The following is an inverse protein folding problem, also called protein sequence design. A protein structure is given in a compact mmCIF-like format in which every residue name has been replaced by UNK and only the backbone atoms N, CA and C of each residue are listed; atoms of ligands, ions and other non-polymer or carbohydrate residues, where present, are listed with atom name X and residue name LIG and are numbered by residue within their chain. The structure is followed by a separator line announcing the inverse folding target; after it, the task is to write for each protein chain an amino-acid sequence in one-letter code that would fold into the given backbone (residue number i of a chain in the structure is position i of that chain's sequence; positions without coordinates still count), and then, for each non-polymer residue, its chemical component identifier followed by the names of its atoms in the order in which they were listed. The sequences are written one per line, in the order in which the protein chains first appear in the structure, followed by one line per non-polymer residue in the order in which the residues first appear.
data_IF_280965401692
#
_entry.id   IF_280965401692
#
_cell.length_a   1.000
_cell.length_b   1.000
_cell.length_c   1.000
_cell.angle_alpha   90.00
_cell.angle_beta   90.00
_cell.angle_gamma   90.00
#
_symmetry.space_group_name_H-M   'P 1'
#
loop_
_entity.id
_entity.type
_entity.pdbx_description
1 polymer ?
#
# COMPACT_ATOMS: atom_id res chain seq x y z
N UNK A 1 -38.42 17.26 -11.77
CA UNK A 1 -37.33 18.32 -11.81
C UNK A 1 -36.04 17.12 -11.93
N UNK A 2 -36.11 16.63 -13.28
CA UNK A 2 -35.46 15.70 -13.62
C UNK A 2 -34.92 16.07 -14.75
N UNK A 3 -33.05 15.71 -14.57
CA UNK A 3 -32.38 15.72 -16.03
C UNK A 3 -30.94 16.27 -15.50
N UNK A 4 -30.30 17.09 -14.65
CA UNK A 4 -29.39 17.94 -14.31
C UNK A 4 -28.21 17.09 -13.02
N UNK A 5 -28.57 15.76 -12.92
CA UNK A 5 -27.41 14.92 -12.56
C UNK A 5 -26.94 13.92 -13.35
N UNK A 6 -27.02 14.16 -14.69
CA UNK A 6 -25.73 13.60 -15.60
C UNK A 6 -24.69 13.70 -15.13
N UNK A 7 -24.08 12.34 -14.54
CA UNK A 7 -22.55 11.92 -14.45
C UNK A 7 -21.56 13.02 -13.31
N UNK A 8 -21.22 12.68 -12.45
CA UNK A 8 -20.44 13.46 -11.55
C UNK A 8 -18.89 13.03 -11.63
N UNK A 9 -18.91 12.30 -12.69
CA UNK A 9 -17.17 11.98 -13.03
C UNK A 9 -17.30 12.20 -14.41
N UNK A 10 -16.71 13.09 -15.16
CA UNK A 10 -16.65 12.87 -16.89
C UNK A 10 -15.80 11.43 -16.97
N UNK A 11 -16.16 11.30 -18.31
CA UNK A 11 -16.16 10.13 -18.90
C UNK A 11 -14.41 9.86 -19.10
N UNK A 12 -13.75 10.63 -19.59
CA UNK A 12 -12.36 10.64 -19.28
C UNK A 12 -11.35 10.45 -18.24
N UNK A 13 -11.87 10.38 -16.85
CA UNK A 13 -11.21 9.98 -15.77
C UNK A 13 -10.85 8.75 -15.52
N UNK A 14 -12.14 7.95 -15.50
CA UNK A 14 -11.83 6.46 -15.50
C UNK A 14 -10.57 5.79 -16.16
N UNK A 15 -10.29 6.16 -17.57
CA UNK A 15 -9.54 5.96 -18.48
C UNK A 15 -8.33 6.21 -18.15
N UNK A 16 -8.12 7.65 -17.81
CA UNK A 16 -6.89 8.42 -17.02
C UNK A 16 -6.50 7.95 -15.72
N UNK A 17 -7.06 7.24 -14.90
CA UNK A 17 -6.87 6.85 -13.99
C UNK A 17 -6.70 5.43 -14.01
N UNK A 18 -7.08 4.02 -14.72
CA UNK A 18 -6.56 3.19 -14.99
C UNK A 18 -5.40 2.81 -15.69
N UNK A 19 -4.74 4.24 -16.30
CA UNK A 19 -3.68 4.05 -17.03
C UNK A 19 -2.86 4.76 -15.49
N UNK A 20 -3.12 5.43 -15.00
CA UNK A 20 -2.21 5.22 -13.56
C UNK A 20 -2.32 4.41 -12.72
N UNK A 21 -3.03 4.05 -12.39
CA UNK A 21 -3.08 2.91 -11.62
C UNK A 21 -1.71 1.55 -12.18
N UNK A 22 -2.09 1.52 -13.45
CA UNK A 22 -0.58 0.37 -14.70
C UNK A 22 0.58 1.64 -14.29
N UNK A 23 0.84 2.53 -14.76
CA UNK A 23 1.70 3.19 -14.73
C UNK A 23 2.22 3.38 -12.95
N UNK A 24 1.73 3.40 -12.28
CA UNK A 24 1.86 3.34 -10.81
C UNK A 24 2.63 1.59 -10.22
N UNK A 25 1.69 0.89 -10.56
CA UNK A 25 1.96 -0.74 -10.40
C UNK A 25 3.36 -1.01 -11.57
N UNK A 26 3.33 -0.53 -12.44
CA UNK A 26 4.47 -1.10 -13.32
C UNK A 26 6.23 -0.27 -12.63
N UNK A 27 6.17 1.08 -12.04
CA UNK A 27 6.91 1.84 -12.06
C UNK A 27 7.55 1.35 -10.70
N UNK A 28 6.53 0.91 -9.52
CA UNK A 28 6.78 -0.07 -8.39
C UNK A 28 6.98 -0.84 -8.57
N UNK A 29 6.76 -1.84 -9.78
CA UNK A 29 7.85 -3.31 -9.74
C UNK A 29 9.11 -3.09 -10.28
N UNK A 30 8.81 -2.24 -10.98
CA UNK A 30 10.46 -1.82 -11.46
C UNK A 30 11.80 -1.64 -10.18
N UNK A 31 10.80 -0.73 -9.83
CA UNK A 31 11.97 -0.12 -8.62
C UNK A 31 12.13 -1.31 -7.62
N UNK A 32 11.32 -2.31 -7.32
CA UNK A 32 11.81 -3.26 -6.48
C UNK A 32 12.25 -4.58 -6.91
N UNK A 33 12.15 -4.67 -8.38
CA UNK A 33 13.83 -5.45 -9.13
C UNK A 33 14.97 -4.77 -9.37
N UNK A 34 15.14 -3.38 -9.05
CA UNK A 34 16.44 -2.89 -9.19
C UNK A 34 17.24 -3.19 -7.70
N UNK A 35 18.72 -3.60 -7.64
CA UNK A 35 19.59 -4.13 -7.41
C UNK A 35 19.68 -3.38 -5.77
N UNK A 36 19.45 -3.73 -4.77
CA UNK A 36 19.31 -3.61 -3.30
C UNK A 36 20.88 -2.83 -3.09
N UNK A 37 20.89 -1.33 -2.22
CA UNK A 37 21.84 -0.66 -2.32
C UNK A 37 22.66 -0.22 -0.96
N UNK A 38 22.38 -1.96 -0.31
CA UNK A 38 23.20 -1.92 0.86
C UNK A 38 24.64 -2.52 0.56
N UNK A 39 25.53 -1.72 1.49
CA UNK A 39 26.95 -1.70 1.19
C UNK A 39 27.33 -3.20 2.36
N UNK A 40 28.41 -3.44 1.77
CA UNK A 40 29.17 -5.01 2.70
C UNK A 40 29.11 -5.03 3.73
N UNK A 41 28.93 -3.48 4.55
CA UNK A 41 29.56 -3.46 6.11
C UNK A 41 28.09 -3.01 6.59
N UNK A 42 27.33 -2.75 5.52
CA UNK A 42 25.52 -2.37 6.42
C UNK A 42 25.14 -4.62 6.62
N UNK A 43 25.63 -4.79 5.61
CA UNK A 43 25.11 -6.25 5.42
C UNK A 43 26.45 -7.09 6.87
N UNK A 44 27.25 -7.00 6.53
CA UNK A 44 28.39 -7.10 7.59
C UNK A 44 27.53 -7.04 9.49
N UNK A 45 26.93 -5.66 9.43
CA UNK A 45 26.87 -5.31 10.64
C UNK A 45 25.14 -6.13 10.91
N UNK A 46 24.23 -6.35 9.99
CA UNK A 46 23.29 -7.04 10.38
C UNK A 46 23.58 -8.54 10.45
N UNK A 47 24.67 -9.12 9.95
CA UNK A 47 25.14 -10.51 10.85
C UNK A 47 25.64 -10.46 12.19
N UNK A 48 26.45 -9.72 12.01
CA UNK A 48 27.33 -9.72 13.70
C UNK A 48 25.86 -9.58 15.03
N UNK A 49 24.86 -8.53 14.32
CA UNK A 49 23.75 -8.14 15.51
C UNK A 49 22.85 -9.62 15.40
N UNK A 50 22.68 -9.92 14.21
CA UNK A 50 21.63 -11.22 14.76
C UNK A 50 22.64 -12.50 14.60
N UNK A 51 23.23 -12.48 15.08
CA UNK A 51 24.60 -13.85 15.03
C UNK A 51 23.64 -14.82 14.71
N UNK A 52 23.35 -15.02 13.67
CA UNK A 52 22.72 -16.23 12.55
C UNK A 52 23.66 -17.18 11.22
N UNK A 53 23.61 -17.95 12.38
CA UNK A 53 24.70 -18.78 11.32
C UNK A 53 24.45 -18.71 9.84
N UNK A 54 23.18 -18.11 9.73
CA UNK A 54 22.37 -18.34 8.33
C UNK A 54 22.07 -16.70 7.46
N UNK A 55 22.90 -17.22 6.46
CA UNK A 55 22.72 -15.58 5.50
C UNK A 55 21.65 -15.26 4.95
N UNK A 56 20.38 -15.29 6.08
CA UNK A 56 18.96 -15.23 5.62
C UNK A 56 18.31 -14.15 5.92
N UNK A 57 18.47 -13.65 6.91
CA UNK A 57 17.91 -12.18 7.15
C UNK A 57 17.95 -10.79 6.27
N UNK A 58 19.04 -10.46 5.87
CA UNK A 58 19.35 -9.57 4.92
C UNK A 58 18.49 -10.33 3.29
N UNK A 59 18.56 -11.71 3.12
CA UNK A 59 17.51 -11.71 2.06
C UNK A 59 16.17 -12.17 2.55
N UNK A 60 15.60 -12.22 3.52
CA UNK A 60 14.09 -12.24 3.84
C UNK A 60 13.62 -10.68 4.09
N UNK A 61 14.71 -10.00 4.32
CA UNK A 61 13.78 -8.26 3.84
C UNK A 61 13.88 -8.01 2.50
N UNK A 62 14.71 -8.35 1.72
CA UNK A 62 14.40 -8.41 0.05
C UNK A 62 13.43 -8.84 -0.50
N UNK A 63 13.09 -10.19 -0.15
CA UNK A 63 11.90 -10.97 -0.61
C UNK A 63 10.48 -10.38 0.20
N UNK A 64 10.75 -9.76 1.37
CA UNK A 64 9.26 -9.29 2.16
C UNK A 64 9.18 -7.96 1.37
N UNK A 65 10.31 -7.08 0.71
CA UNK A 65 10.20 -5.92 0.11
C UNK A 65 9.60 -6.34 -1.07
N UNK A 66 10.25 -7.39 -1.69
CA UNK A 66 9.85 -7.23 -3.29
C UNK A 66 7.83 -8.37 -3.37
N UNK A 67 8.10 -8.68 -2.64
CA UNK A 67 6.76 -9.71 -2.29
C UNK A 67 5.50 -8.42 -2.13
N UNK A 68 5.75 -7.30 -0.80
CA UNK A 68 5.11 -6.40 -0.92
C UNK A 68 4.80 -5.16 -2.02
N UNK A 69 5.79 -4.95 -2.81
CA UNK A 69 5.79 -4.47 -3.95
C UNK A 69 4.95 -5.13 -4.61
N UNK A 70 5.32 -6.04 -5.49
CA UNK A 70 4.47 -6.72 -6.34
C UNK A 70 2.98 -7.30 -6.02
N UNK A 71 2.71 -7.29 -4.82
CA UNK A 71 1.09 -7.53 -3.57
C UNK A 71 0.46 -6.08 -4.28
N UNK A 72 0.81 -4.95 -3.62
CA UNK A 72 0.61 -3.73 -3.78
C UNK A 72 0.57 -3.22 -5.60
N UNK A 73 1.04 -3.85 -6.03
CA UNK A 73 1.43 -3.87 -7.57
C UNK A 73 0.13 -4.48 -8.01
N UNK A 74 -0.30 -5.39 -7.86
CA UNK A 74 -1.56 -6.08 -8.48
C UNK A 74 -2.85 -5.81 -7.58
N UNK A 75 -3.06 -5.19 -6.47
CA UNK A 75 -4.09 -4.60 -5.86
C UNK A 75 -4.06 -3.12 -6.64
N UNK A 76 -3.04 -2.50 -6.99
CA UNK A 76 -3.41 -1.47 -7.58
C UNK A 76 -3.96 -1.20 -9.43
N UNK A 77 -3.42 -2.12 -10.06
CA UNK A 77 -3.74 -2.90 -11.26
C UNK A 77 -5.19 -3.41 -11.16
N UNK A 78 -5.65 -3.76 -9.90
CA UNK A 78 -6.82 -4.39 -9.82
C UNK A 78 -7.78 -3.48 -9.91
N UNK A 79 -7.46 -2.42 -8.95
CA UNK A 79 -8.28 -0.98 -8.71
C UNK A 79 -8.48 0.16 -10.03
N UNK A 80 -7.20 -0.25 -11.06
CA UNK A 80 -7.53 0.36 -12.79
C UNK A 80 -8.15 -0.60 -13.76
N UNK A 81 -8.20 -1.68 -13.62
CA UNK A 81 -9.50 -2.84 -14.20
C UNK A 81 -10.97 -2.62 -13.96
N UNK A 82 -10.50 -2.37 -12.53
CA UNK A 82 -12.44 -1.83 -12.03
C UNK A 82 -13.15 -0.72 -12.43
N UNK A 83 -12.02 0.22 -12.80
CA UNK A 83 -12.08 1.46 -12.54
C UNK A 83 -13.50 2.17 -13.86
N UNK A 84 -13.06 1.18 -15.20
CA UNK A 84 -13.76 1.42 -16.05
C UNK A 84 -15.30 0.69 -15.56
N UNK A 85 -15.58 -0.25 -14.93
CA UNK A 85 -16.52 -1.32 -14.86
C UNK A 85 -17.90 -0.64 -13.78
N UNK A 86 -18.79 -0.07 -13.99
CA UNK A 86 -20.03 0.44 -13.11
C UNK A 86 -20.64 -0.43 -12.78
N UNK A 87 -20.73 -0.63 -11.60
CA UNK A 87 -21.69 -1.47 -10.48
C UNK A 87 -21.06 -2.22 -9.62
N UNK A 88 -19.26 -2.18 -9.84
CA UNK A 88 -18.64 -3.07 -9.05
C UNK A 88 -18.23 -2.65 -7.42
N UNK A 89 -18.87 -1.61 -6.90
CA UNK A 89 -18.06 -0.95 -5.82
C UNK A 89 -18.43 -1.85 -4.72
N UNK A 90 -18.96 -2.85 -4.43
CA UNK A 90 -18.45 -3.87 -3.32
C UNK A 90 -17.12 -4.82 -3.52
N UNK A 91 -16.67 -4.60 -4.65
CA UNK A 91 -15.34 -5.03 -4.73
C UNK A 91 -14.13 -4.77 -4.94
N UNK A 92 -14.70 -3.27 -4.98
CA UNK A 92 -13.68 -2.18 -5.03
C UNK A 92 -12.67 -1.73 -3.51
N UNK A 93 -14.20 -1.21 -2.84
CA UNK A 93 -13.67 -1.38 -1.22
C UNK A 93 -12.72 -1.82 -0.71
N UNK A 94 -12.86 -3.35 -1.09
CA UNK A 94 -11.40 -4.42 -0.21
C UNK A 94 -10.56 -4.07 -1.04
N UNK A 95 -10.38 -4.17 -1.84
CA UNK A 95 -8.67 -4.24 -2.57
C UNK A 95 -8.22 -1.98 -2.52
N UNK A 96 -9.07 -1.04 -2.22
CA UNK A 96 -8.72 -0.16 -1.79
C UNK A 96 -8.02 -0.17 -0.86
N UNK A 97 -8.57 -1.09 0.57
CA UNK A 97 -8.22 -1.03 1.85
C UNK A 97 -6.63 -1.69 2.07
N UNK A 98 -6.63 -3.11 1.14
CA UNK A 98 -6.02 -4.28 1.25
C UNK A 98 -4.54 -2.86 0.55
N UNK A 99 -4.59 -1.87 -0.70
CA UNK A 99 -3.94 -1.27 -1.37
C UNK A 99 -3.34 -0.25 -0.29
N UNK A 100 -3.83 0.31 0.22
CA UNK A 100 -3.73 1.25 1.25
C UNK A 100 -2.63 0.80 2.42
N UNK A 101 -3.39 -0.88 3.29
CA UNK A 101 -2.55 -1.37 3.98
C UNK A 101 -0.89 -1.83 3.64
N UNK A 102 -1.11 -2.70 2.61
CA UNK A 102 -0.14 -3.32 2.12
C UNK A 102 1.10 -1.68 1.52
N UNK A 103 0.74 -0.88 0.84
CA UNK A 103 1.47 0.41 0.77
C UNK A 103 2.24 0.74 2.11
N UNK A 104 1.57 0.92 3.46
CA UNK A 104 1.46 1.53 4.46
C UNK A 104 2.42 0.49 5.08
N UNK A 105 2.37 -0.51 4.85
CA UNK A 105 3.29 -1.75 5.50
C UNK A 105 4.93 -1.58 4.61
N UNK A 106 4.83 -1.80 3.42
CA UNK A 106 5.84 -1.43 2.21
C UNK A 106 6.89 -0.23 2.59
N UNK A 107 5.97 1.12 2.66
CA UNK A 107 6.68 2.72 3.27
C UNK A 107 7.11 2.37 4.40
N UNK A 108 6.51 1.38 5.46
CA UNK A 108 7.06 1.42 6.89
C UNK A 108 8.11 1.30 7.35
N UNK A 109 8.50 -0.27 6.61
CA UNK A 109 9.88 -1.11 6.53
C UNK A 109 10.71 -0.31 5.90
N UNK A 110 10.51 0.28 4.97
CA UNK A 110 11.70 1.24 4.25
C UNK A 110 12.47 2.50 4.86
N UNK A 111 11.53 3.30 5.98
CA UNK A 111 11.67 4.27 6.64
C UNK A 111 12.91 4.45 7.37
N UNK A 112 13.15 2.71 7.91
CA UNK A 112 14.23 2.78 8.91
C UNK A 112 15.45 2.40 8.70
N UNK A 113 16.48 2.18 9.41
CA UNK A 113 18.33 2.04 9.50
C UNK A 113 17.95 0.47 8.86
N UNK A 114 18.97 0.11 8.06
CA UNK A 114 19.06 -1.18 7.19
C UNK A 114 18.95 -2.45 8.52
N UNK A 115 19.48 -2.25 9.75
CA UNK A 115 19.37 -3.39 10.61
C UNK A 115 17.73 -2.99 11.31
N UNK A 116 17.61 -2.03 11.83
CA UNK A 116 15.91 -2.34 12.12
C UNK A 116 15.21 -2.38 11.25
N UNK A 117 15.03 -2.10 9.61
CA UNK A 117 14.25 -2.84 8.90
C UNK A 117 14.43 -4.24 8.39
N UNK A 118 15.57 -5.23 8.30
CA UNK A 118 15.57 -6.49 8.51
C UNK A 118 14.48 -6.69 10.27
N UNK A 119 14.58 -6.51 11.40
CA UNK A 119 14.12 -6.83 12.69
C UNK A 119 12.69 -6.32 11.73
N UNK A 120 12.04 -5.50 11.44
CA UNK A 120 10.60 -5.05 10.95
C UNK A 120 9.92 -6.42 9.48
N UNK A 121 11.05 -6.27 9.24
CA UNK A 121 10.61 -7.46 7.75
C UNK A 121 10.26 -8.66 8.69
N UNK A 122 11.27 -9.06 9.59
CA UNK A 122 10.61 -10.32 10.30
C UNK A 122 9.39 -10.47 11.34
N UNK A 123 9.03 -8.92 11.79
CA UNK A 123 7.09 -8.55 12.33
C UNK A 123 6.71 -8.92 11.45
N UNK A 124 6.81 -8.28 10.45
CA UNK A 124 5.42 -8.44 9.04
C UNK A 124 5.09 -9.76 9.15
N UNK A 125 6.60 -11.09 9.45
CA UNK A 125 5.96 -12.42 9.35
C UNK A 125 5.14 -12.78 10.47
N UNK A 126 5.91 -12.53 11.57
CA UNK A 126 4.95 -12.86 12.85
C UNK A 126 3.55 -12.49 13.26
N UNK A 127 3.52 -10.95 13.10
CA UNK A 127 2.68 -10.50 13.43
C UNK A 127 1.11 -10.39 12.31
N UNK A 128 1.69 -10.23 10.84
CA UNK A 128 0.74 -9.72 9.91
C UNK A 128 0.81 -11.06 9.10
N UNK A 129 1.59 -12.13 8.48
CA UNK A 129 1.33 -12.96 8.14
C UNK A 129 0.78 -14.54 8.51
N UNK A 130 -0.63 -14.21 9.38
CA UNK A 130 -0.30 -15.38 10.31
C UNK A 130 -1.44 -16.19 9.20
N UNK A 131 -0.65 -16.91 8.44
CA UNK A 131 -1.78 -18.15 7.91
C UNK A 131 -0.91 -19.81 8.86
N UNK A 132 -2.32 -19.12 9.33
CA UNK A 132 -1.76 -21.16 10.25
C UNK A 132 -1.53 -22.31 9.67
N UNK A 133 -1.37 -22.60 8.32
CA UNK A 133 -1.02 -23.26 7.18
C UNK A 133 0.16 -23.34 6.93
N UNK A 134 0.88 -21.97 6.77
CA UNK A 134 2.47 -21.59 6.47
C UNK A 134 2.99 -21.92 8.01
N UNK A 135 2.33 -21.31 9.12
CA UNK A 135 3.16 -21.67 10.50
C UNK A 135 3.18 -22.83 10.48
N UNK A 136 2.39 -23.96 10.18
CA UNK A 136 2.82 -25.44 10.59
C UNK A 136 3.47 -25.83 9.48
N UNK A 137 3.72 -25.65 8.41
CA UNK A 137 4.58 -26.43 7.40
C UNK A 137 6.17 -25.55 7.69
N UNK A 138 6.26 -24.10 8.30
CA UNK A 138 7.32 -23.63 8.44
C UNK A 138 7.97 -23.02 10.09
N UNK A 139 7.44 -24.65 11.20
CA UNK A 139 7.69 -24.09 12.35
C UNK A 139 9.26 -23.77 12.87
N UNK A 140 10.06 -24.52 11.70
CA UNK A 140 11.86 -24.02 11.75
C UNK A 140 11.63 -22.51 11.57
N UNK A 141 10.62 -21.77 11.31
CA UNK A 141 11.16 -20.49 10.26
C UNK A 141 10.77 -19.20 11.95
N UNK A 142 9.17 -19.80 12.95
CA UNK A 142 8.87 -19.62 14.04
C UNK A 142 9.88 -19.63 14.81
N UNK A 143 10.85 -20.48 15.27
CA UNK A 143 11.84 -20.36 16.00
C UNK A 143 13.17 -19.51 15.60
N UNK A 144 13.36 -18.93 14.36
CA UNK A 144 14.16 -18.27 13.49
C UNK A 144 13.74 -16.80 13.56
N UNK A 145 12.82 -16.92 13.51
CA UNK A 145 12.23 -14.90 13.78
C UNK A 145 12.15 -14.92 15.39
N UNK A 146 11.77 -15.25 16.51
CA UNK A 146 11.93 -15.18 17.53
C UNK A 146 13.53 -14.93 17.94
N UNK A 147 14.37 -15.85 17.18
CA UNK A 147 15.58 -15.48 17.60
C UNK A 147 16.14 -14.16 16.68
N UNK A 148 15.76 -14.34 15.68
CA UNK A 148 16.00 -12.55 15.59
C UNK A 148 15.39 -11.27 16.34
N UNK A 149 14.33 -11.51 16.88
CA UNK A 149 13.74 -10.75 17.35
C UNK A 149 14.04 -10.48 18.83
N UNK A 150 14.81 -11.61 19.62
CA UNK A 150 15.53 -11.67 20.32
C UNK A 150 16.78 -10.85 20.78
N UNK A 151 17.53 -11.30 19.37
CA UNK A 151 18.83 -10.70 19.19
C UNK A 151 18.67 -9.14 18.77
N UNK A 152 17.72 -8.38 18.37
CA UNK A 152 17.16 -7.37 17.63
C UNK A 152 17.02 -6.79 19.46
N UNK A 153 16.16 -6.79 19.68
CA UNK A 153 15.93 -6.52 21.92
C UNK A 153 16.80 -6.58 22.64
N UNK A 154 17.66 -7.45 22.48
CA UNK A 154 18.61 -7.87 23.66
C UNK A 154 20.11 -6.38 23.11
N UNK A 155 20.53 -6.27 21.64
CA UNK A 155 21.73 -5.97 21.72
C UNK A 155 21.56 -4.60 20.29
N UNK A 156 20.29 -4.41 20.05
CA UNK A 156 19.83 -2.94 19.75
C UNK A 156 18.88 -1.79 20.13
N UNK A 157 17.77 -2.39 20.78
CA UNK A 157 16.74 -1.39 21.21
C UNK A 157 15.90 -2.61 22.46
N UNK A 158 16.28 -1.80 23.57
CA UNK A 158 15.41 -2.55 24.95
C UNK A 158 13.84 -2.51 24.60
N UNK A 159 13.16 -2.08 23.25
CA UNK A 159 11.82 -1.77 23.03
C UNK A 159 11.06 -3.02 22.84
N UNK A 160 10.15 -3.42 23.69
CA UNK A 160 9.08 -4.68 22.94
C UNK A 160 7.87 -4.18 22.24
N UNK A 161 8.19 -2.82 21.48
CA UNK A 161 7.31 -2.61 21.12
C UNK A 161 6.70 -3.51 19.88
N UNK A 162 4.94 -3.62 20.14
CA UNK A 162 4.24 -3.94 19.21
C UNK A 162 4.33 -3.54 18.10
N UNK A 163 4.24 -4.45 16.71
CA UNK A 163 3.96 -4.14 15.22
C UNK A 163 2.40 -3.28 15.23
N UNK A 164 3.07 -1.58 14.49
CA UNK A 164 1.62 -1.49 14.49
C UNK A 164 0.69 -1.79 13.60
N UNK A 165 -0.83 -1.70 14.29
CA UNK A 165 -1.96 -2.64 13.61
C UNK A 165 -2.18 -1.63 11.96
N UNK A 166 -3.17 -2.19 11.31
CA UNK A 166 -3.16 -1.69 10.32
C UNK A 166 -3.71 -0.21 9.76
N UNK A 167 -4.85 -0.17 10.73
CA UNK A 167 -5.07 1.21 11.00
C UNK A 167 -4.41 2.33 11.42
N UNK A 168 -3.56 1.91 12.47
CA UNK A 168 -2.57 2.80 12.68
C UNK A 168 -1.03 3.06 11.30
N UNK A 169 -0.96 1.98 10.76
CA UNK A 169 0.50 2.11 9.62
C UNK A 169 -0.43 3.06 8.48
N UNK A 170 -1.59 3.12 8.12
CA UNK A 170 -2.79 3.73 6.96
C UNK A 170 -2.54 4.84 7.38
N UNK A 171 -3.43 5.44 9.00
CA UNK A 171 -3.69 6.87 9.23
C UNK A 171 -2.11 7.64 9.72
N UNK A 172 -1.06 6.85 9.88
CA UNK A 172 0.20 7.86 10.10
C UNK A 172 0.88 7.96 8.74
N UNK A 173 0.63 7.18 7.80
CA UNK A 173 0.86 7.02 6.10
C UNK A 173 0.02 7.96 5.80
N UNK A 174 -0.93 8.87 5.74
CA UNK A 174 -2.34 8.82 5.11
C UNK A 174 -1.92 10.69 6.03
N UNK A 175 -1.57 10.61 7.20
CA UNK A 175 -1.71 11.75 7.94
C UNK A 175 -0.63 12.61 7.69
N UNK A 176 0.38 12.00 7.19
CA UNK A 176 1.95 12.39 6.10
C UNK A 176 1.40 13.00 4.92
N UNK A 177 0.70 12.74 3.63
CA UNK A 177 0.17 13.09 2.65
C UNK A 177 -0.82 13.83 2.37
N UNK A 178 -1.83 13.77 3.58
CA UNK A 178 -3.00 14.20 3.40
C UNK A 178 -3.52 15.48 4.67
N UNK A 179 -2.59 15.47 5.38
CA UNK A 179 -2.74 16.05 6.96
C UNK A 179 -3.98 15.59 8.08
N UNK A 180 -4.38 14.47 7.82
CA UNK A 180 -5.38 13.93 8.81
C UNK A 180 -6.19 13.18 8.23
N UNK A 181 -7.09 12.08 8.24
CA UNK A 181 -7.87 11.39 7.51
C UNK A 181 -8.68 10.15 8.71
N UNK A 182 -9.98 10.77 8.24
CA UNK A 182 -10.73 9.55 9.14
C UNK A 182 -11.72 9.05 7.84
N UNK A 183 -11.19 8.96 6.81
CA UNK A 183 -11.21 8.52 5.47
C UNK A 183 -11.21 6.84 5.29
N UNK A 184 -9.96 6.41 5.93
CA UNK A 184 -9.68 5.09 6.26
C UNK A 184 -11.12 4.28 6.80
N UNK A 185 -11.25 4.78 8.38
CA UNK A 185 -12.19 4.35 9.02
C UNK A 185 -13.31 4.16 8.29
N UNK A 186 -13.96 5.26 7.27
CA UNK A 186 -15.09 5.08 7.19
C UNK A 186 -15.10 4.28 5.79
N UNK A 187 -14.03 3.91 5.16
CA UNK A 187 -13.85 3.05 4.00
C UNK A 187 -13.93 1.30 4.72
N UNK A 188 -13.23 1.23 5.75
CA UNK A 188 -13.60 0.01 6.54
C UNK A 188 -14.93 -0.45 7.02
N UNK A 189 -15.72 0.73 7.76
CA UNK A 189 -16.85 0.72 7.98
C UNK A 189 -17.63 0.13 7.06
N UNK A 190 -17.99 1.35 5.70
CA UNK A 190 -18.05 0.85 4.50
C UNK A 190 -18.04 -0.76 3.98
N UNK A 191 -16.79 -1.15 4.05
CA UNK A 191 -16.59 -2.68 3.82
C UNK A 191 -17.68 -3.52 4.17
N UNK A 192 -16.94 -3.35 5.78
CA UNK A 192 -18.07 -4.32 6.88
C UNK A 192 -19.37 -3.68 6.65
N UNK A 193 -20.19 -3.51 6.26
CA UNK A 193 -21.36 -3.29 6.27
C UNK A 193 -21.67 -3.30 4.88
N UNK A 194 -21.16 -3.11 3.72
CA UNK A 194 -21.25 -3.78 2.24
C UNK A 194 -21.09 -5.38 1.89
N UNK A 195 -19.76 -5.53 2.83
CA UNK A 195 -19.68 -7.15 2.30
C UNK A 195 -20.66 -7.97 2.83
N UNK A 196 -21.16 -7.69 3.78
CA UNK A 196 -22.84 -8.07 3.89
C UNK A 196 -23.69 -8.15 3.31
N UNK A 197 -23.61 -6.72 3.44
CA UNK A 197 -25.13 -6.91 1.77
C UNK A 197 -24.52 -7.43 0.39
N UNK A 198 -23.24 -7.80 0.08
CA UNK A 198 -23.03 -8.04 -1.11
C UNK A 198 -22.92 -9.66 -1.11
N UNK A 199 -23.07 -10.42 -0.08
CA UNK A 199 -23.07 -11.89 0.54
C UNK A 199 -25.31 -12.07 0.59
N UNK A 200 -25.67 -11.16 0.52
CA UNK A 200 -27.15 -11.39 1.09
C UNK A 200 -28.00 -11.02 -0.18
N UNK A 201 -27.32 -9.62 -0.73
CA UNK A 201 -28.44 -9.20 -1.82
C UNK A 201 -27.71 -8.63 -3.25
N UNK A 202 -27.45 -8.94 -4.59
CA UNK A 202 -27.47 -8.61 -5.71
C UNK A 202 -28.34 -6.93 -6.15
N UNK A 203 -29.58 -6.95 -5.03
CA UNK A 203 -30.57 -6.05 -5.81
C UNK A 203 -30.26 -4.53 -4.53
N UNK A 204 -29.44 -4.60 -4.24
CA UNK A 204 -29.01 -3.30 -3.58
C UNK A 204 -28.24 -2.42 -4.34
N UNK A 205 -28.61 -2.64 -5.71
CA UNK A 205 -28.26 -1.80 -6.72
C UNK A 205 -29.12 -0.66 -7.10
N UNK A 206 -29.02 0.40 -6.37
CA UNK A 206 -29.23 1.86 -6.85
C UNK A 206 -29.78 2.91 -6.03
N UNK A 207 -29.29 2.71 -4.65
CA UNK A 207 -29.76 3.61 -3.65
C UNK A 207 -29.26 4.92 -3.89
N UNK A 208 -27.96 4.89 -4.31
CA UNK A 208 -26.19 5.65 -3.93
C UNK A 208 -25.86 5.85 -5.18
N UNK A 209 -26.05 6.06 -6.04
CA UNK A 209 -24.99 5.88 -7.42
C UNK A 209 -23.49 7.15 -7.29
N UNK A 210 -23.86 8.29 -7.20
CA UNK A 210 -23.16 9.57 -7.09
C UNK A 210 -21.72 10.10 -5.72
N UNK A 211 -22.18 9.75 -4.75
CA UNK A 211 -21.73 9.70 -3.32
C UNK A 211 -20.97 8.12 -3.29
N UNK A 212 -21.27 7.14 -3.94
CA UNK A 212 -20.54 6.24 -4.31
C UNK A 212 -19.70 6.09 -5.03
N UNK A 213 -19.55 6.54 -6.21
CA UNK A 213 -18.74 6.62 -7.37
C UNK A 213 -17.80 7.34 -6.72
N UNK A 214 -17.76 8.78 -6.36
CA UNK A 214 -17.10 9.59 -5.22
C UNK A 214 -15.90 9.26 -4.70
N UNK A 215 -16.78 8.09 -3.10
CA UNK A 215 -16.06 7.47 -2.47
C UNK A 215 -14.98 6.69 -3.02
N UNK A 216 -15.27 5.51 -4.52
CA UNK A 216 -14.34 5.06 -5.33
C UNK A 216 -13.55 5.22 -5.98
N UNK A 217 -13.73 6.82 -5.98
CA UNK A 217 -12.63 7.89 -6.92
C UNK A 217 -11.55 8.24 -6.16
N UNK A 218 -12.01 8.59 -4.90
CA UNK A 218 -11.38 9.09 -3.99
C UNK A 218 -10.05 8.21 -3.20
N UNK A 219 -10.77 6.99 -3.32
CA UNK A 219 -10.06 5.70 -2.58
C UNK A 219 -9.06 5.38 -3.67
N UNK A 220 -9.26 5.22 -4.96
CA UNK A 220 -7.95 5.38 -5.70
C UNK A 220 -7.21 5.99 -5.69
N UNK A 221 -7.78 7.18 -5.68
CA UNK A 221 -6.58 8.41 -5.77
C UNK A 221 -5.58 8.05 -4.67
N UNK A 222 -5.72 7.59 -3.09
CA UNK A 222 -5.64 7.47 -2.11
C UNK A 222 -5.02 6.35 -2.31
N UNK A 223 -5.12 5.35 -2.42
CA UNK A 223 -4.07 4.02 -2.64
C UNK A 223 -2.82 4.08 -3.72
N UNK A 224 -3.43 4.96 -4.92
CA UNK A 224 -2.25 5.42 -5.96
C UNK A 224 -1.20 6.38 -4.97
N UNK A 225 -1.39 7.47 -3.93
CA UNK A 225 -0.51 8.39 -3.40
C UNK A 225 0.36 7.51 -2.58
N UNK A 226 -0.42 6.40 -1.52
CA UNK A 226 0.15 5.34 -0.74
C UNK A 226 0.91 4.55 -1.51
N UNK A 227 0.29 3.55 -2.68
CA UNK A 227 1.66 3.35 -3.68
C UNK A 227 2.95 4.49 -4.04
N UNK A 228 2.85 5.13 -4.13
CA UNK A 228 3.58 6.11 -4.87
C UNK A 228 4.89 6.79 -3.81
N UNK A 229 4.50 6.90 -2.60
CA UNK A 229 4.92 6.90 -1.29
C UNK A 229 5.74 6.03 -1.12
N UNK A 230 5.32 4.98 -1.21
CA UNK A 230 6.11 3.42 -0.67
C UNK A 230 6.75 3.41 -1.65
N UNK A 231 7.06 3.35 -2.87
CA UNK A 231 7.60 3.24 -4.34
C UNK A 231 9.18 4.36 -3.56
N UNK A 232 8.88 5.32 -3.61
CA UNK A 232 9.33 6.50 -3.31
C UNK A 232 10.61 6.22 -2.21
N UNK A 233 10.15 5.45 -0.97
CA UNK A 233 10.65 5.09 0.23
C UNK A 233 11.20 3.85 -0.24
N UNK A 234 10.92 2.80 -1.26
CA UNK A 234 12.15 1.75 -1.28
C UNK A 234 12.94 2.02 -3.09
N UNK A 235 12.71 3.05 -3.57
CA UNK A 235 14.17 3.68 -4.06
C UNK A 235 15.00 3.72 -3.89
N UNK A 236 14.95 4.66 -2.88
CA UNK A 236 16.02 5.29 -1.22
C UNK A 236 16.54 3.68 -0.67
N UNK A 237 16.28 3.14 -0.97
CA UNK A 237 17.10 1.26 -0.47
C UNK A 237 17.97 0.59 -1.97
N UNK A 238 17.15 1.16 -2.93
CA UNK A 238 17.76 0.94 -4.82
C UNK A 238 18.97 1.33 -5.04
N UNK A 239 19.58 0.51 -5.87
CA UNK A 239 20.76 1.55 -6.79
C UNK A 239 19.70 2.52 -7.09
N UNK A 240 20.77 3.54 -6.86
CA UNK A 240 20.37 4.92 -7.59
C UNK A 240 20.37 5.28 -9.01
N UNK A 241 21.75 5.06 -9.74
CA UNK A 241 21.63 4.36 -10.72
C UNK A 241 20.36 3.89 -11.78
N UNK A 242 19.90 2.71 -11.02
CA UNK A 242 18.91 1.82 -11.81
C UNK A 242 17.53 2.59 -11.31
N UNK A 243 17.18 3.15 -10.31
CA UNK A 243 16.02 3.47 -9.47
C UNK A 243 15.55 5.00 -10.37
N UNK A 244 16.55 5.77 -10.67
CA UNK A 244 16.48 7.56 -10.46
C UNK A 244 15.56 7.42 -11.92
N UNK A 245 15.38 6.47 -13.17
CA UNK A 245 14.41 7.07 -14.42
C UNK A 245 12.97 6.36 -14.00
N UNK A 246 13.39 5.74 -13.28
CA UNK A 246 11.66 5.22 -12.73
C UNK A 246 10.76 6.10 -11.20
N UNK A 247 11.79 6.83 -10.47
CA UNK A 247 11.53 8.08 -9.91
C UNK A 247 11.04 9.32 -10.71
N UNK A 248 12.09 8.81 -12.16
CA UNK A 248 10.80 10.45 -12.87
C UNK A 248 10.19 9.95 -13.14
N UNK A 249 9.63 9.16 -13.89
CA UNK A 249 8.64 8.67 -14.47
C UNK A 249 7.28 8.40 -13.23
N UNK A 250 7.79 7.98 -11.96
CA UNK A 250 6.59 7.97 -10.70
C UNK A 250 6.38 9.86 -10.76
N UNK A 251 7.08 10.88 -10.46
CA UNK A 251 6.92 11.90 -10.49
C UNK A 251 5.94 12.57 -11.87
N UNK A 252 6.01 12.14 -12.95
CA UNK A 252 5.50 12.49 -14.02
C UNK A 252 3.77 12.16 -13.12
N UNK A 253 3.59 10.88 -12.99
CA UNK A 253 2.31 9.73 -12.76
C UNK A 253 2.12 10.58 -11.28
N UNK A 254 2.98 11.10 -10.04
CA UNK A 254 1.93 11.96 -9.29
C UNK A 254 1.75 13.01 -9.95
N UNK A 255 2.32 13.98 -10.23
CA UNK A 255 2.08 15.69 -10.84
C UNK A 255 0.40 14.99 -11.56
N UNK A 256 0.41 14.26 -12.65
CA UNK A 256 -0.69 13.91 -13.10
C UNK A 256 -1.76 13.49 -12.09
N UNK A 257 -1.65 12.70 -11.23
CA UNK A 257 -2.78 12.29 -10.35
C UNK A 257 -3.03 13.58 -9.55
N UNK A 258 -2.20 14.39 -9.51
CA UNK A 258 -2.69 15.75 -8.52
C UNK A 258 -3.28 16.15 -9.03
N UNK A 259 -3.31 16.68 -10.52
CA UNK A 259 -4.24 17.64 -11.61
C UNK A 259 -5.21 16.85 -11.44
N UNK A 260 -5.51 15.69 -11.89
CA UNK A 260 -6.69 14.77 -11.76
C UNK A 260 -7.82 15.02 -10.49
N UNK A 261 -6.96 14.91 -8.91
CA UNK A 261 -7.39 15.26 -7.90
C UNK A 261 -7.72 16.85 -7.92
N UNK A 262 -7.49 17.77 -8.61
CA UNK A 262 -7.38 19.00 -7.94
C UNK A 262 -9.01 19.35 -9.08
N UNK A 263 -8.73 18.92 -10.38
CA UNK A 263 -10.09 18.89 -11.55
C UNK A 263 -11.10 18.47 -10.95
N UNK A 264 -10.88 17.31 -10.03
CA UNK A 264 -11.78 16.76 -9.27
C UNK A 264 -12.82 17.44 -8.48
N UNK A 265 -11.65 17.82 -7.51
CA UNK A 265 -11.98 18.70 -6.09
C UNK A 265 -13.10 19.97 -6.60
N UNK A 266 -12.71 20.96 -7.66
CA UNK A 266 -13.27 21.74 -8.85
C UNK A 266 -14.57 21.60 -8.90
N UNK A 267 -14.75 20.48 -9.57
CA UNK A 267 -15.95 19.66 -10.22
C UNK A 267 -16.82 19.24 -8.68
N UNK A 268 -16.67 18.77 -8.32
CA UNK A 268 -17.46 18.85 -6.70
C UNK A 268 -17.58 19.94 -6.38
N UNK A 269 -16.98 21.21 -6.45
CA UNK A 269 -17.37 22.38 -5.18
C UNK A 269 -18.63 23.18 -6.35
N UNK A 270 -18.38 22.97 -8.12
CA UNK A 270 -19.18 23.08 -9.19
C UNK A 270 -20.62 22.80 -8.75
N UNK A 271 -20.32 21.22 -8.03
CA UNK A 271 -21.92 20.25 -8.31
C UNK A 271 -22.75 20.59 -6.91
N UNK A 272 -21.61 20.87 -5.78
CA UNK A 272 -22.14 20.90 -4.49
C UNK A 272 -22.68 22.43 -4.25
N UNK A 273 -22.75 23.32 -5.15
CA UNK A 273 -23.11 24.63 -4.83
C UNK A 273 -22.15 25.72 -4.21
N UNK A 274 -20.55 25.14 -3.79
CA UNK A 274 -19.83 25.87 -3.18
C UNK A 274 -19.04 27.13 -4.14
#
# INVERSE_FOLDING_TARGET
MDQALTRYIPDHWGPTLASLCEGTAGTLQAIARCSPSESKEMRALAHEIFDTDIYFVPALTEEINQALANHTASLVRGLGHLINRVGLRAARTPLVIAALETSSLLQRINQFSYVDRCYWATRVITDKMTSPRLLREFSELEGFLEAIQTAYETKVSDSREPFPDDATLVSEMMGHLIGGDSFYKEECEYAEQHALAAHHDATVKNQYPATAEFHQFLGTIHALRCAESAAHFLAWRRDGTESEGFLEALSEISSRRERIASEYNEQLKIALGD
#
